data_IF_445339720707
#
_entry.id   IF_445339720707
#
_cell.length_a   1.000
_cell.length_b   1.000
_cell.length_c   1.000
_cell.angle_alpha   90.00
_cell.angle_beta   90.00
_cell.angle_gamma   90.00
#
_symmetry.space_group_name_H-M   'P 1'
#
loop_
_entity.id
_entity.type
_entity.pdbx_description
1 polymer ?
#
# COMPACT_ATOMS: atom_id res chain seq x y z
N UNK A 1 -30.97 -2.06 17.66
CA UNK A 1 -29.72 -1.28 18.53
C UNK A 1 -29.06 -1.71 17.12
N UNK A 2 -28.30 -0.04 16.68
CA UNK A 2 -27.03 -0.06 15.92
C UNK A 2 -25.85 -1.17 16.04
N UNK A 3 -25.55 -1.30 14.58
CA UNK A 3 -24.51 -2.56 14.81
C UNK A 3 -23.35 -1.49 15.11
N UNK A 4 -22.95 -0.34 15.20
CA UNK A 4 -22.36 0.50 15.98
C UNK A 4 -21.93 0.12 17.23
N UNK A 5 -23.38 0.01 17.91
CA UNK A 5 -23.84 -0.29 19.59
C UNK A 5 -23.63 -1.92 20.05
N UNK A 6 -23.54 -2.38 19.20
CA UNK A 6 -22.82 -3.82 19.27
C UNK A 6 -21.79 -3.94 19.44
N UNK A 7 -21.16 -3.59 18.32
CA UNK A 7 -19.36 -3.40 18.83
C UNK A 7 -18.94 -2.66 19.90
N UNK A 8 -19.41 -1.57 19.75
CA UNK A 8 -19.01 -0.30 21.40
C UNK A 8 -19.63 -1.72 22.23
N UNK A 9 -20.62 -1.95 22.83
CA UNK A 9 -20.67 -3.23 23.82
C UNK A 9 -19.95 -4.00 24.02
N UNK A 10 -19.57 -5.04 22.90
CA UNK A 10 -18.37 -6.00 22.93
C UNK A 10 -17.12 -5.50 23.00
N UNK A 11 -16.86 -4.61 22.60
CA UNK A 11 -15.22 -4.48 23.07
C UNK A 11 -15.30 -3.47 24.42
N UNK A 12 -16.52 -2.97 25.16
CA UNK A 12 -16.42 -2.85 26.18
C UNK A 12 -16.44 -3.95 27.29
N UNK A 13 -16.98 -4.93 26.93
CA UNK A 13 -17.21 -6.11 27.80
C UNK A 13 -15.87 -6.78 27.84
N UNK A 14 -15.32 -6.62 26.94
CA UNK A 14 -13.80 -7.24 26.34
C UNK A 14 -12.93 -6.40 26.93
N UNK A 15 -12.84 -5.23 26.85
CA UNK A 15 -11.95 -4.95 27.48
C UNK A 15 -11.99 -4.10 28.93
N UNK A 16 -12.62 -4.57 29.82
CA UNK A 16 -13.17 -4.16 31.10
C UNK A 16 -12.59 -5.73 31.78
N UNK A 17 -12.87 -6.93 30.94
CA UNK A 17 -12.06 -8.32 31.67
C UNK A 17 -10.49 -8.16 31.46
N UNK A 18 -10.30 -7.83 29.74
CA UNK A 18 -8.99 -7.70 29.71
C UNK A 18 -7.75 -6.38 30.80
N UNK A 19 -8.12 -5.43 30.76
CA UNK A 19 -7.96 -4.07 30.96
C UNK A 19 -8.39 -3.16 32.29
N UNK A 20 -9.19 -4.36 33.47
CA UNK A 20 -9.87 -4.04 34.65
C UNK A 20 -8.64 -2.84 35.28
N UNK A 21 -7.57 -2.85 35.47
CA UNK A 21 -6.18 -2.36 35.52
C UNK A 21 -6.42 -0.70 35.31
N UNK A 22 -7.16 -0.15 34.39
CA UNK A 22 -6.99 0.97 33.71
C UNK A 22 -8.04 2.19 33.51
N UNK A 23 -7.45 3.34 33.49
CA UNK A 23 -8.83 4.10 33.39
C UNK A 23 -10.24 3.89 32.74
N UNK A 24 -11.32 4.38 33.00
CA UNK A 24 -12.29 4.43 31.95
C UNK A 24 -12.34 5.11 30.95
N UNK A 25 -10.99 5.97 30.78
CA UNK A 25 -11.54 7.09 29.53
C UNK A 25 -9.91 6.48 28.84
N UNK A 26 -9.48 5.89 29.22
CA UNK A 26 -8.59 5.09 28.39
C UNK A 26 -8.65 4.05 27.18
N UNK A 27 -10.05 3.09 28.55
CA UNK A 27 -11.12 1.69 27.63
C UNK A 27 -11.62 2.85 26.34
N UNK A 28 -12.52 3.98 27.08
CA UNK A 28 -13.03 4.74 25.65
C UNK A 28 -12.61 4.94 24.82
N UNK A 29 -11.11 5.40 24.77
CA UNK A 29 -10.59 5.59 23.81
C UNK A 29 -10.18 4.99 22.73
N UNK A 30 -9.93 4.10 23.72
CA UNK A 30 -9.56 2.57 22.71
C UNK A 30 -10.63 1.75 21.43
N UNK A 31 -11.89 1.84 22.65
CA UNK A 31 -12.67 1.29 21.86
C UNK A 31 -13.17 2.53 20.43
N UNK A 32 -13.15 3.90 20.95
CA UNK A 32 -13.34 4.67 19.69
C UNK A 32 -12.25 4.70 18.70
N UNK A 33 -11.02 4.30 18.80
CA UNK A 33 -10.10 4.04 18.22
C UNK A 33 -10.43 3.06 17.08
N UNK A 34 -10.82 1.58 17.61
CA UNK A 34 -11.31 0.05 17.25
C UNK A 34 -12.56 0.75 16.13
N UNK A 35 -13.39 1.24 16.32
CA UNK A 35 -14.30 1.55 15.67
C UNK A 35 -14.09 2.27 14.31
N UNK A 36 -13.34 3.48 14.66
CA UNK A 36 -13.19 4.28 13.29
C UNK A 36 -13.86 5.77 13.61
N UNK A 37 -13.54 6.34 12.64
CA UNK A 37 -14.10 7.95 11.89
C UNK A 37 -15.39 7.56 11.80
N UNK A 38 -15.74 6.96 10.73
CA UNK A 38 -16.70 6.11 9.84
C UNK A 38 -17.65 5.25 10.14
N UNK A 39 -18.67 5.73 11.48
CA UNK A 39 -19.14 5.27 11.72
C UNK A 39 -20.24 4.47 11.45
N UNK A 40 -20.95 5.48 10.38
CA UNK A 40 -21.97 5.14 9.55
C UNK A 40 -22.17 3.65 8.91
N UNK A 41 -20.62 3.73 7.75
CA UNK A 41 -20.16 2.41 7.06
C UNK A 41 -20.46 0.94 7.55
N UNK A 42 -20.37 1.11 9.29
CA UNK A 42 -20.98 -0.30 9.62
C UNK A 42 -22.60 -0.55 9.46
N UNK A 43 -22.99 0.10 9.66
CA UNK A 43 -24.38 -0.12 9.32
C UNK A 43 -25.11 -0.56 8.20
N UNK A 44 -24.25 0.12 6.82
CA UNK A 44 -24.10 -0.53 5.57
C UNK A 44 -23.66 -1.90 5.20
N UNK A 45 -22.65 -2.42 5.82
CA UNK A 45 -21.79 -3.61 5.79
C UNK A 45 -22.89 -4.81 5.67
N UNK A 46 -22.87 -6.07 5.41
CA UNK A 46 -23.26 -7.27 4.76
C UNK A 46 -22.76 -7.66 6.18
N UNK A 47 -23.75 -9.11 6.59
CA UNK A 47 -22.76 -9.90 7.46
C UNK A 47 -21.59 -10.84 7.59
N UNK A 48 -20.90 -11.02 6.59
CA UNK A 48 -19.69 -11.49 5.79
C UNK A 48 -18.55 -10.57 6.36
N UNK A 49 -18.52 -8.97 5.62
CA UNK A 49 -18.50 -8.08 5.89
C UNK A 49 -17.87 -7.16 7.29
N UNK A 50 -18.66 -7.40 8.42
CA UNK A 50 -19.30 -7.06 9.52
C UNK A 50 -18.02 -7.69 10.09
N UNK A 51 -18.21 -9.27 10.09
CA UNK A 51 -17.47 -10.47 10.44
C UNK A 51 -15.50 -10.31 10.27
N UNK A 52 -15.51 -9.96 8.83
CA UNK A 52 -14.09 -9.66 8.46
C UNK A 52 -13.79 -7.85 9.36
N UNK A 53 -15.08 -6.83 9.42
CA UNK A 53 -14.53 -5.50 10.26
C UNK A 53 -14.50 -5.82 11.63
N UNK A 54 -14.73 -7.02 12.52
CA UNK A 54 -14.62 -7.19 13.96
C UNK A 54 -13.17 -7.82 13.73
N UNK A 55 -12.55 -8.80 12.87
CA UNK A 55 -11.66 -9.55 12.82
C UNK A 55 -10.47 -8.89 12.54
N UNK A 56 -10.85 -7.57 11.81
CA UNK A 56 -9.18 -6.50 11.69
C UNK A 56 -9.46 -5.48 12.86
N UNK A 57 -10.67 -5.35 13.78
CA UNK A 57 -10.55 -4.61 14.85
C UNK A 57 -9.61 -5.53 15.81
N UNK A 58 -10.14 -6.63 16.09
CA UNK A 58 -9.31 -7.65 16.78
C UNK A 58 -7.99 -7.84 16.75
N UNK A 59 -7.36 -8.00 15.52
CA UNK A 59 -5.65 -7.95 15.04
C UNK A 59 -5.51 -6.40 15.51
N UNK A 60 -6.07 -5.57 15.24
CA UNK A 60 -5.35 -4.00 15.69
C UNK A 60 -5.06 -3.80 16.97
N UNK A 61 -6.09 -4.39 17.62
CA UNK A 61 -6.33 -4.30 18.94
C UNK A 61 -5.21 -5.28 19.72
N UNK A 62 -5.02 -7.24 19.11
CA UNK A 62 -4.11 -7.31 19.48
C UNK A 62 -2.72 -6.78 19.56
N UNK A 63 -2.24 -6.31 18.21
CA UNK A 63 -0.99 -5.43 17.99
C UNK A 63 -0.91 -4.19 19.11
N UNK A 64 -1.52 -3.35 19.64
CA UNK A 64 -2.01 -2.22 20.89
C UNK A 64 -1.41 -3.13 21.96
N UNK A 65 -2.36 -4.46 22.42
CA UNK A 65 -2.52 -5.01 23.59
C UNK A 65 -0.79 -5.80 23.76
N UNK A 66 -0.36 -6.58 23.04
CA UNK A 66 0.92 -7.57 22.93
C UNK A 66 2.33 -6.38 22.97
N UNK A 67 1.93 -5.36 21.97
CA UNK A 67 3.24 -4.27 21.87
C UNK A 67 3.45 -3.10 22.10
N UNK A 68 2.48 -2.71 22.45
CA UNK A 68 2.44 -1.09 22.82
C UNK A 68 1.68 -0.50 23.77
N UNK A 69 0.74 -1.44 24.68
CA UNK A 69 0.05 -0.94 25.68
C UNK A 69 0.81 -0.75 26.58
N UNK A 70 0.81 0.03 27.50
CA UNK A 70 1.75 0.12 29.01
C UNK A 70 3.46 0.56 28.79
N UNK A 71 3.92 0.39 27.42
CA UNK A 71 5.20 0.65 27.50
C UNK A 71 5.55 1.90 27.11
N UNK A 72 7.13 2.37 27.38
CA UNK A 72 7.43 3.63 27.14
C UNK A 72 7.86 3.71 25.81
N UNK A 73 7.39 5.50 25.51
CA UNK A 73 7.60 5.90 23.97
C UNK A 73 8.87 5.23 23.36
N UNK A 74 9.92 5.04 23.91
CA UNK A 74 11.10 4.52 23.26
C UNK A 74 11.09 3.28 23.04
N UNK A 75 10.95 2.30 24.13
CA UNK A 75 10.53 1.31 23.82
C UNK A 75 9.37 0.57 22.82
N UNK A 76 8.51 1.46 22.61
CA UNK A 76 7.33 1.13 22.25
C UNK A 76 8.00 1.21 20.59
N UNK A 77 8.39 2.50 20.26
CA UNK A 77 9.11 2.34 18.90
C UNK A 77 10.29 1.57 18.76
N UNK A 78 11.04 1.27 19.51
CA UNK A 78 11.67 -0.17 19.13
C UNK A 78 11.52 -0.98 18.78
N UNK A 79 10.53 -1.73 19.37
CA UNK A 79 9.50 -2.46 18.83
C UNK A 79 9.06 -2.51 17.64
N UNK A 80 8.85 -1.14 17.57
CA UNK A 80 8.24 -0.98 15.92
C UNK A 80 9.10 -1.35 14.99
N UNK A 81 10.37 -0.38 15.16
CA UNK A 81 11.72 -0.92 14.07
C UNK A 81 11.92 -2.13 13.99
N UNK A 82 12.19 -3.01 15.00
CA UNK A 82 12.52 -4.63 14.98
C UNK A 82 11.80 -5.21 13.90
N UNK A 83 10.12 -5.08 14.36
CA UNK A 83 8.94 -5.75 13.86
C UNK A 83 8.88 -5.68 12.23
N UNK A 84 9.52 -4.08 11.95
CA UNK A 84 9.35 -3.95 10.50
C UNK A 84 10.25 -4.62 9.64
N UNK A 85 11.56 -4.13 10.45
CA UNK A 85 13.19 -5.01 9.60
C UNK A 85 12.57 -6.14 9.92
N UNK A 86 12.53 -7.11 10.62
CA UNK A 86 12.34 -8.50 10.66
C UNK A 86 11.98 -9.02 9.14
N UNK A 87 10.81 -8.58 8.95
CA UNK A 87 10.49 -8.57 7.34
C UNK A 87 11.48 -8.76 6.15
N UNK A 88 12.52 -7.89 6.16
CA UNK A 88 13.51 -7.96 5.67
C UNK A 88 14.79 -8.73 6.08
N UNK A 89 15.22 -9.12 7.16
CA UNK A 89 16.13 -10.16 7.65
C UNK A 89 15.85 -11.66 7.36
N UNK A 90 15.20 -12.03 6.71
CA UNK A 90 14.80 -13.54 6.46
C UNK A 90 15.01 -12.88 4.08
N UNK A 91 15.13 -12.32 4.05
CA UNK A 91 15.99 -11.78 2.50
C UNK A 91 17.12 -11.37 2.05
N UNK A 92 17.86 -12.10 1.77
CA UNK A 92 19.50 -11.91 1.45
C UNK A 92 19.63 -10.44 0.22
N UNK A 93 19.02 -10.65 -0.16
CA UNK A 93 18.88 -9.46 -2.04
C UNK A 93 18.74 -8.41 -1.12
N UNK A 94 18.11 -8.00 0.10
CA UNK A 94 17.83 -6.94 0.67
C UNK A 94 18.61 -6.20 1.54
N UNK A 95 19.37 -6.73 1.99
CA UNK A 95 21.00 -6.71 2.53
C UNK A 95 21.89 -6.25 1.83
N UNK A 96 21.66 -6.94 0.66
CA UNK A 96 22.68 -6.30 -0.64
C UNK A 96 22.41 -5.45 -0.72
N UNK A 97 20.96 -5.36 -1.27
CA UNK A 97 20.90 -3.59 -1.90
C UNK A 97 20.63 -2.78 -0.68
N UNK A 98 20.94 -2.87 0.41
CA UNK A 98 21.64 -1.58 1.12
C UNK A 98 22.65 -1.22 1.27
N UNK A 99 23.73 -2.66 1.54
CA UNK A 99 25.07 -1.99 1.36
C UNK A 99 25.34 -2.16 0.00
N UNK A 100 24.53 -2.04 -1.07
CA UNK A 100 24.89 -1.16 -2.82
C UNK A 100 24.54 0.05 -2.16
N UNK A 101 23.63 0.68 -1.73
CA UNK A 101 23.46 1.79 -1.74
C UNK A 101 24.41 3.21 -2.02
N UNK A 102 23.75 4.46 -2.06
CA UNK A 102 24.96 5.10 -1.86
C UNK A 102 25.54 5.19 -0.55
N UNK A 103 25.03 4.68 0.29
CA UNK A 103 25.87 5.15 1.90
C UNK A 103 25.84 4.08 2.56
N UNK A 104 27.64 2.91 2.05
CA UNK A 104 28.07 1.79 2.54
C UNK A 104 27.51 1.82 4.06
N UNK A 105 27.27 2.51 4.75
CA UNK A 105 27.26 2.42 6.33
C UNK A 105 25.59 2.14 6.56
N UNK A 106 24.69 2.61 6.12
CA UNK A 106 23.39 2.49 6.52
C UNK A 106 22.89 1.08 6.98
N UNK A 107 22.41 0.39 7.98
CA UNK A 107 21.58 -0.51 8.29
C UNK A 107 20.02 -0.39 7.75
N UNK A 108 19.40 -1.04 7.24
CA UNK A 108 17.99 -1.60 6.95
C UNK A 108 17.08 -0.88 7.98
N UNK A 109 17.50 -0.75 9.11
CA UNK A 109 16.65 0.02 10.37
C UNK A 109 16.82 1.58 10.15
N UNK A 110 17.75 2.30 9.79
CA UNK A 110 17.96 3.29 8.98
C UNK A 110 17.08 3.97 7.92
N UNK A 111 17.10 2.99 6.92
CA UNK A 111 16.02 3.18 5.89
C UNK A 111 14.62 2.91 6.24
N UNK A 112 14.96 2.27 6.79
CA UNK A 112 13.26 1.96 7.45
C UNK A 112 12.53 2.92 8.16
N UNK A 113 13.14 3.96 8.61
CA UNK A 113 12.99 4.63 9.82
C UNK A 113 12.76 5.97 8.78
N UNK A 114 13.48 6.46 7.97
CA UNK A 114 13.03 7.48 6.39
C UNK A 114 11.79 6.92 6.69
N UNK A 115 11.63 5.46 5.74
CA UNK A 115 9.92 4.94 5.10
C UNK A 115 9.49 5.29 6.21
N UNK A 116 9.26 5.30 7.68
CA UNK A 116 8.00 5.27 8.22
C UNK A 116 7.82 6.44 8.62
N UNK A 117 8.99 7.47 8.81
CA UNK A 117 8.78 8.98 8.94
C UNK A 117 8.11 9.07 7.71
N UNK A 118 8.78 9.17 6.77
CA UNK A 118 7.80 9.67 5.22
C UNK A 118 5.90 9.10 4.99
N UNK A 119 5.91 7.87 5.68
CA UNK A 119 4.65 6.97 5.64
C UNK A 119 3.68 8.22 7.05
N UNK A 120 4.25 8.34 7.77
CA UNK A 120 3.56 9.62 8.90
C UNK A 120 3.55 10.85 8.41
N UNK A 121 3.85 11.34 7.70
CA UNK A 121 4.24 12.43 7.31
C UNK A 121 3.23 12.92 5.73
N UNK A 122 3.30 11.72 4.81
CA UNK A 122 2.84 12.24 3.98
C UNK A 122 1.56 10.78 3.16
N UNK A 123 1.18 9.89 4.03
CA UNK A 123 0.52 8.93 3.23
C UNK A 123 -1.24 9.63 4.42
N UNK A 124 -1.88 9.39 3.12
CA UNK A 124 -3.06 10.11 3.49
C UNK A 124 -4.16 9.28 4.44
N UNK A 125 -3.78 8.08 4.68
CA UNK A 125 -4.80 7.05 5.31
C UNK A 125 -3.93 6.88 6.95
N UNK A 126 -2.35 7.26 7.31
CA UNK A 126 -1.72 7.58 7.96
C UNK A 126 -2.30 9.23 9.20
N UNK A 127 -2.24 10.04 8.02
CA UNK A 127 -2.58 11.16 8.75
C UNK A 127 -3.84 11.44 9.03
N UNK A 128 -5.40 10.97 8.71
CA UNK A 128 -6.35 10.58 8.75
C UNK A 128 -6.18 9.57 10.14
N UNK A 129 -5.38 8.54 10.15
CA UNK A 129 -5.72 8.06 11.53
C UNK A 129 -5.15 9.03 12.41
N UNK A 130 -3.97 9.62 12.44
CA UNK A 130 -3.08 10.58 13.18
C UNK A 130 -4.53 11.46 13.76
N UNK A 131 -5.23 12.15 13.11
CA UNK A 131 -6.14 13.50 13.35
C UNK A 131 -7.46 12.67 14.02
N UNK A 132 -7.96 11.07 13.58
CA UNK A 132 -8.94 10.68 14.56
C UNK A 132 -8.34 10.21 15.94
N UNK A 133 -7.39 9.55 15.70
CA UNK A 133 -6.31 9.51 17.46
C UNK A 133 -6.81 10.59 17.93
N UNK A 134 -5.94 11.81 17.42
CA UNK A 134 -6.03 13.17 18.20
C UNK A 134 -7.23 13.44 18.76
N UNK A 135 -8.80 12.93 18.31
CA UNK A 135 -9.87 13.00 18.34
C UNK A 135 -10.56 11.85 19.60
N UNK A 136 -9.90 10.77 19.34
CA UNK A 136 -10.23 10.02 20.56
C UNK A 136 -9.54 10.24 22.45
N UNK A 137 -8.35 10.60 21.87
CA UNK A 137 -8.02 10.64 23.52
C UNK A 137 -6.76 11.92 23.66
N UNK A 138 -7.10 12.52 24.77
CA UNK A 138 -6.49 13.74 25.27
C UNK A 138 -4.89 13.61 25.70
N UNK A 139 -4.82 11.87 26.03
CA UNK A 139 -3.57 11.58 26.39
C UNK A 139 -2.27 11.22 25.59
N UNK A 140 -1.23 11.62 25.36
CA UNK A 140 -0.27 11.87 24.69
C UNK A 140 0.71 10.76 24.55
N UNK A 141 0.50 9.73 26.01
CA UNK A 141 1.19 8.80 25.63
C UNK A 141 0.42 7.57 24.86
N UNK A 142 -1.17 7.47 25.19
CA UNK A 142 -1.95 6.67 25.11
C UNK A 142 -1.83 7.30 23.47
N UNK A 143 -2.09 7.95 22.56
CA UNK A 143 -1.95 8.24 21.29
C UNK A 143 -0.95 7.57 20.41
N UNK A 144 0.49 7.97 21.14
CA UNK A 144 1.31 7.30 20.54
C UNK A 144 1.57 5.72 20.40
N UNK A 145 0.73 4.92 21.52
CA UNK A 145 0.64 4.04 21.40
C UNK A 145 -0.48 3.20 20.44
N UNK A 146 -1.86 3.85 20.33
CA UNK A 146 -2.58 4.16 19.36
C UNK A 146 -1.45 4.17 17.63
N UNK A 147 -1.36 5.20 17.49
CA UNK A 147 -0.76 5.41 15.96
C UNK A 147 0.56 4.94 16.16
N UNK A 148 1.26 3.69 16.84
CA UNK A 148 2.32 3.34 16.89
C UNK A 148 1.50 1.51 16.17
N UNK A 149 0.68 1.26 17.19
CA UNK A 149 -0.41 0.21 16.45
C UNK A 149 -1.34 0.23 15.16
N UNK A 150 -1.42 1.23 14.88
CA UNK A 150 -1.99 1.67 13.03
C UNK A 150 -1.33 1.99 12.12
N UNK A 151 0.33 2.21 12.69
CA UNK A 151 1.49 2.04 11.50
C UNK A 151 2.01 0.91 11.33
N UNK A 152 1.80 0.21 12.30
CA UNK A 152 2.70 -1.68 12.22
C UNK A 152 1.28 -1.75 11.36
N UNK A 153 -0.05 -1.62 11.83
CA UNK A 153 -0.89 -3.05 10.94
C UNK A 153 -0.92 -2.12 9.75
N UNK A 154 -0.81 -1.45 9.47
CA UNK A 154 -0.98 -0.26 7.98
C UNK A 154 0.05 -1.21 6.95
N UNK A 155 1.57 -0.89 7.82
CA UNK A 155 3.05 -1.93 7.22
C UNK A 155 2.48 -2.86 6.78
N UNK A 156 2.06 -3.59 7.43
CA UNK A 156 1.90 -5.26 7.35
C UNK A 156 0.68 -5.98 6.46
N UNK A 157 -0.11 -4.87 6.31
CA UNK A 157 -0.95 -5.05 4.80
C UNK A 157 -0.68 -5.84 3.61
N UNK A 158 -1.43 -6.90 3.38
CA UNK A 158 -1.17 -7.17 2.16
C UNK A 158 -1.84 -6.70 1.09
N UNK A 159 -1.27 -6.53 -0.04
CA UNK A 159 -0.70 -6.17 -1.43
C UNK A 159 -0.31 -7.69 -2.31
N UNK A 160 -1.30 -8.14 -2.82
CA UNK A 160 -0.66 -8.87 -4.27
C UNK A 160 0.54 -10.18 -2.79
N UNK A 161 -0.26 -10.45 -2.01
CA UNK A 161 0.22 -10.92 -1.02
C UNK A 161 1.67 -10.75 -0.45
N UNK A 162 1.86 -9.60 -0.65
CA UNK A 162 3.31 -9.32 0.03
C UNK A 162 2.94 -7.97 1.17
N UNK A 163 3.48 -7.47 2.02
CA UNK A 163 3.72 -6.62 3.17
C UNK A 163 3.53 -5.24 2.34
N UNK A 164 2.79 -4.32 2.46
CA UNK A 164 2.42 -3.20 2.05
C UNK A 164 3.84 -2.21 2.09
N UNK A 165 4.48 -2.21 3.48
CA UNK A 165 5.84 -2.00 3.61
C UNK A 165 7.08 -1.93 2.53
N UNK A 166 6.97 -3.44 2.07
CA UNK A 166 8.06 -3.87 0.95
C UNK A 166 8.18 -3.06 0.22
N UNK A 167 6.62 -2.85 -0.31
CA UNK A 167 6.85 -1.97 -2.11
C UNK A 167 7.26 -0.60 -1.61
N UNK A 168 6.85 -0.05 -0.46
CA UNK A 168 7.19 1.33 -0.02
C UNK A 168 8.58 1.43 0.06
N UNK A 169 9.18 0.54 1.17
CA UNK A 169 10.77 0.60 0.81
C UNK A 169 11.81 0.30 -0.17
N UNK A 170 10.93 -0.33 -1.57
CA UNK A 170 11.11 -0.79 -2.68
C UNK A 170 11.51 0.92 -3.37
N UNK A 171 10.27 1.31 -3.26
CA UNK A 171 9.93 2.52 -3.84
C UNK A 171 10.73 3.29 -3.37
N UNK A 172 11.21 3.59 -1.65
CA UNK A 172 12.07 4.64 -1.34
C UNK A 172 13.76 4.52 -1.91
N UNK A 173 13.84 3.19 -2.10
CA UNK A 173 15.30 2.70 -2.77
C UNK A 173 15.47 3.45 -4.13
N UNK A 174 14.91 3.33 -4.60
CA UNK A 174 14.21 3.60 -5.99
C UNK A 174 14.60 5.21 -6.39
N UNK A 175 14.06 6.22 -5.52
CA UNK A 175 14.12 7.65 -5.52
C UNK A 175 15.22 7.73 -4.78
N UNK A 176 15.79 7.16 -3.59
CA UNK A 176 17.24 7.84 -3.15
C UNK A 176 18.50 7.61 -4.47
N UNK A 177 18.63 6.15 -5.14
CA UNK A 177 19.34 6.20 -6.03
C UNK A 177 19.21 6.77 -7.57
N UNK A 178 18.40 7.44 -8.01
CA UNK A 178 18.27 8.26 -9.16
C UNK A 178 19.10 9.15 -9.03
N UNK A 179 19.77 9.65 -7.46
CA UNK A 179 20.22 10.90 -7.66
C UNK A 179 21.89 10.56 -7.92
N UNK A 180 22.21 9.59 -8.48
CA UNK A 180 23.79 9.17 -8.32
C UNK A 180 24.13 7.48 -9.23
N UNK A 181 24.21 7.92 -10.82
CA UNK A 181 24.17 6.82 -11.47
C UNK A 181 25.25 5.29 -10.87
N UNK A 182 24.21 4.69 -10.66
CA UNK A 182 25.04 3.25 -11.38
C UNK A 182 23.47 2.19 -11.92
N UNK A 183 23.49 2.16 -13.07
CA UNK A 183 22.71 1.15 -13.29
C UNK A 183 22.43 -0.34 -12.87
N UNK A 184 21.56 -0.46 -11.95
CA UNK A 184 21.09 -1.95 -11.75
C UNK A 184 19.78 -2.08 -12.67
N UNK A 185 19.78 -3.39 -13.36
CA UNK A 185 18.58 -3.77 -14.06
C UNK A 185 17.34 -3.65 -13.70
N UNK A 186 16.52 -2.62 -14.48
CA UNK A 186 14.79 -2.96 -13.36
C UNK A 186 14.10 -3.92 -13.93
N UNK A 187 14.39 -4.78 -14.30
CA UNK A 187 13.46 -5.82 -14.11
C UNK A 187 13.53 -7.08 -13.19
N UNK A 188 14.74 -6.83 -13.26
CA UNK A 188 15.02 -8.03 -11.80
C UNK A 188 14.23 -7.98 -10.36
N UNK A 189 14.31 -6.85 -10.12
CA UNK A 189 14.12 -6.01 -9.10
C UNK A 189 12.55 -6.42 -8.29
N UNK A 190 11.91 -6.59 -10.03
CA UNK A 190 9.96 -6.78 -9.14
C UNK A 190 10.22 -8.48 -9.52
N UNK A 191 10.80 -8.80 -10.72
CA UNK A 191 10.75 -10.20 -10.93
C UNK A 191 11.31 -11.20 -9.80
N UNK A 192 12.55 -10.78 -8.86
CA UNK A 192 13.39 -11.45 -7.87
C UNK A 192 12.82 -11.60 -6.30
N UNK A 193 11.99 -10.84 -6.18
CA UNK A 193 11.13 -10.56 -4.89
C UNK A 193 9.70 -11.30 -5.62
N UNK A 194 9.48 -11.84 -6.86
CA UNK A 194 8.29 -12.24 -7.20
C UNK A 194 8.50 -13.91 -7.49
N UNK A 195 9.71 -14.07 -7.83
CA UNK A 195 10.40 -15.43 -8.21
C UNK A 195 10.37 -16.51 -7.30
N UNK A 196 10.76 -15.90 -5.73
CA UNK A 196 11.32 -16.64 -4.45
C UNK A 196 10.05 -17.32 -3.94
N UNK A 197 9.18 -17.67 -4.48
CA UNK A 197 7.65 -17.91 -4.02
C UNK A 197 7.46 -20.17 -4.23
N UNK A 198 8.33 -20.52 -3.90
CA UNK A 198 8.01 -22.03 -3.58
C UNK A 198 7.72 -21.44 -1.85
N UNK A 199 6.40 -21.46 -0.83
CA UNK A 199 6.83 -21.62 0.72
C UNK A 199 8.03 -22.67 1.21
N UNK A 200 8.92 -22.81 1.04
CA UNK A 200 9.34 -23.58 1.95
C UNK A 200 9.39 -23.64 3.47
N UNK A 201 8.78 -24.95 4.03
CA UNK A 201 8.27 -24.51 5.20
C UNK A 201 9.44 -24.43 6.10
N UNK A 202 9.04 -24.00 7.08
CA UNK A 202 10.32 -23.85 8.70
C UNK A 202 9.53 -22.33 9.19
N UNK A 203 8.72 -22.71 10.60
CA UNK A 203 8.95 -22.28 11.18
C UNK A 203 8.84 -20.32 11.38
N UNK A 204 7.32 -19.98 11.44
CA UNK A 204 7.02 -18.66 11.80
C UNK A 204 5.64 -18.89 12.20
N UNK A 205 5.31 -18.59 13.85
CA UNK A 205 3.51 -18.58 13.57
C UNK A 205 2.82 -17.44 13.00
N UNK A 206 2.84 -16.90 12.00
CA UNK A 206 1.99 -15.88 11.55
C UNK A 206 0.85 -17.16 11.10
N UNK A 207 -0.07 -16.43 11.49
CA UNK A 207 -1.61 -17.53 11.46
C UNK A 207 -1.63 -16.95 9.76
N UNK A 208 -1.89 -17.81 8.44
CA UNK A 208 -1.63 -17.90 7.52
C UNK A 208 -3.23 -17.55 7.00
N UNK A 209 -3.91 -18.17 8.31
CA UNK A 209 -5.59 -18.22 7.96
C UNK A 209 -6.16 -16.63 8.32
N UNK A 210 -5.40 -15.91 9.25
CA UNK A 210 -5.92 -14.76 9.48
C UNK A 210 -5.77 -13.86 8.32
N UNK A 211 -4.90 -13.74 7.43
CA UNK A 211 -3.84 -12.98 6.46
C UNK A 211 -4.96 -12.87 4.98
N UNK A 212 -5.71 -13.83 5.19
CA UNK A 212 -6.61 -14.16 3.89
C UNK A 212 -7.75 -13.33 3.43
N UNK A 213 -8.31 -13.27 4.46
CA UNK A 213 -9.76 -12.28 4.88
C UNK A 213 -9.77 -11.03 4.48
N UNK A 214 -8.52 -10.46 5.46
CA UNK A 214 -8.37 -9.44 5.76
C UNK A 214 -7.90 -8.50 4.19
N UNK A 215 -6.92 -9.54 3.19
CA UNK A 215 -6.54 -9.24 2.09
C UNK A 215 -7.91 -9.68 0.80
N UNK A 216 -8.78 -10.05 1.31
CA UNK A 216 -9.81 -10.08 0.10
C UNK A 216 -10.92 -9.09 0.63
N UNK A 217 -10.83 -8.44 1.49
CA UNK A 217 -12.19 -7.38 1.67
C UNK A 217 -11.43 -5.73 1.48
N UNK A 218 -10.32 -5.97 1.75
CA UNK A 218 -9.46 -4.66 1.65
C UNK A 218 -8.93 -4.94 0.11
N UNK A 219 -8.47 -6.18 -0.58
CA UNK A 219 -8.10 -6.00 -2.39
C UNK A 219 -8.89 -5.38 -2.86
N UNK A 220 -10.60 -6.17 -2.32
CA UNK A 220 -11.52 -4.94 -3.61
C UNK A 220 -11.91 -3.79 -3.58
N UNK A 221 -11.88 -3.31 -2.49
CA UNK A 221 -11.98 -2.05 -2.15
C UNK A 221 -10.96 -1.17 -2.68
N UNK A 222 -9.55 -1.43 -2.19
CA UNK A 222 -8.43 -0.75 -3.14
C UNK A 222 -8.52 -0.90 -4.40
N UNK A 223 -8.93 -2.26 -4.87
CA UNK A 223 -8.95 -2.51 -6.35
C UNK A 223 -9.45 -2.10 -6.96
N UNK A 224 -11.54 -1.20 -6.81
CA UNK A 224 -12.15 -0.87 -7.23
C UNK A 224 -11.68 0.49 -7.16
N UNK A 225 -11.23 1.00 -5.91
CA UNK A 225 -11.07 2.60 -5.93
C UNK A 225 -9.49 2.74 -7.25
N UNK A 226 -8.41 2.39 -6.93
CA UNK A 226 -7.64 2.40 -7.66
C UNK A 226 -7.66 2.01 -9.74
N UNK A 227 -8.94 1.14 -9.50
CA UNK A 227 -9.76 1.01 -11.05
C UNK A 227 -10.36 2.20 -11.09
N UNK A 228 -11.35 2.73 -10.45
CA UNK A 228 -11.94 4.11 -10.88
C UNK A 228 -11.30 4.80 -11.31
N UNK A 229 -9.95 5.37 -9.96
CA UNK A 229 -8.96 6.08 -10.44
C UNK A 229 -8.16 5.96 -11.74
N UNK A 230 -8.19 4.67 -11.95
CA UNK A 230 -7.56 4.29 -13.20
C UNK A 230 -7.99 4.58 -14.59
N UNK A 231 -9.78 4.58 -14.06
CA UNK A 231 -10.80 4.42 -15.58
C UNK A 231 -10.48 5.52 -15.91
N UNK A 232 -10.35 6.32 -14.71
CA UNK A 232 -11.00 8.09 -14.82
C UNK A 232 -9.56 8.63 -15.36
N UNK A 233 -8.06 8.75 -14.67
CA UNK A 233 -7.20 9.26 -15.73
C UNK A 233 -6.76 8.23 -17.35
N UNK A 234 -7.92 7.19 -17.29
CA UNK A 234 -7.38 6.49 -18.99
C UNK A 234 -8.65 7.78 -19.86
N UNK A 235 -9.81 8.01 -19.58
CA UNK A 235 -10.60 8.58 -20.09
C UNK A 235 -9.96 10.09 -20.41
N UNK A 236 -9.34 10.66 -19.18
CA UNK A 236 -9.08 12.17 -19.68
C UNK A 236 -7.42 12.20 -20.36
N UNK A 237 -6.95 11.05 -20.55
CA UNK A 237 -5.99 10.82 -21.54
C UNK A 237 -6.45 10.70 -22.66
N UNK A 238 -7.53 9.89 -23.15
CA UNK A 238 -7.98 9.35 -24.22
C UNK A 238 -8.50 11.10 -24.59
N UNK A 239 -9.36 11.41 -23.63
CA UNK A 239 -9.84 13.03 -24.59
C UNK A 239 -9.05 13.80 -24.71
N UNK A 240 -7.77 13.87 -24.15
CA UNK A 240 -6.15 14.74 -24.30
C UNK A 240 -6.00 14.20 -25.85
N UNK A 241 -5.34 12.48 -26.09
CA UNK A 241 -4.86 12.66 -26.93
C UNK A 241 -6.04 12.90 -28.14
N UNK A 242 -7.14 12.50 -28.24
CA UNK A 242 -8.17 13.05 -29.74
C UNK A 242 -8.20 14.48 -29.67
N UNK A 243 -8.23 15.51 -29.13
CA UNK A 243 -7.77 16.73 -29.00
C UNK A 243 -6.38 16.93 -29.52
N UNK A 244 -5.41 16.65 -29.39
CA UNK A 244 -3.72 16.79 -29.54
C UNK A 244 -3.36 15.99 -30.98
N UNK A 245 -4.10 14.89 -31.12
CA UNK A 245 -3.59 14.38 -32.13
C UNK A 245 -4.55 13.80 -32.88
N UNK A 246 -5.41 12.86 -32.84
CA UNK A 246 -5.92 12.60 -33.60
C UNK A 246 -6.93 10.83 -32.76
N UNK A 247 -8.27 10.47 -33.40
CA UNK A 247 -9.07 9.70 -32.84
C UNK A 247 -8.37 8.19 -32.69
N UNK A 248 -6.79 8.19 -33.87
CA UNK A 248 -6.49 6.96 -34.06
C UNK A 248 -5.53 6.50 -33.03
N UNK A 249 -4.96 7.51 -32.21
CA UNK A 249 -4.04 7.71 -31.20
C UNK A 249 -4.84 7.32 -29.56
N UNK A 250 -6.24 7.88 -29.65
CA UNK A 250 -6.84 7.07 -28.75
C UNK A 250 -7.22 5.73 -28.53
N UNK A 251 -7.67 5.52 -30.31
CA UNK A 251 -7.94 3.96 -29.99
C UNK A 251 -6.64 2.98 -29.50
N UNK A 252 -5.40 3.77 -30.33
CA UNK A 252 -4.19 2.66 -30.26
C UNK A 252 -4.17 2.69 -28.78
N UNK A 253 -4.19 3.85 -27.82
CA UNK A 253 -4.40 3.52 -26.31
C UNK A 253 -5.25 2.52 -25.95
N UNK A 254 -6.38 2.48 -26.08
CA UNK A 254 -7.45 1.81 -25.61
C UNK A 254 -7.22 -0.23 -26.09
N UNK A 255 -6.47 -0.18 -27.25
CA UNK A 255 -6.20 -1.41 -28.09
C UNK A 255 -4.56 -1.82 -27.00
N UNK A 256 -3.99 -0.95 -27.14
CA UNK A 256 -2.60 -1.03 -25.71
C UNK A 256 -2.91 -1.61 -24.91
N UNK A 257 -4.17 -1.08 -23.97
CA UNK A 257 -4.24 -1.22 -22.43
C UNK A 257 -4.91 -2.56 -22.02
N UNK A 258 -5.93 -2.51 -23.42
CA UNK A 258 -6.08 -4.40 -23.34
C UNK A 258 -4.92 -5.05 -23.57
N UNK A 259 -3.78 -5.19 -23.60
CA UNK A 259 -2.41 -5.98 -23.54
C UNK A 259 -2.40 -6.12 -25.41
N UNK A 260 -2.89 -5.88 -26.05
CA UNK A 260 -2.62 -6.34 -27.72
C UNK A 260 -1.23 -5.74 -27.84
N UNK A 261 -0.58 -6.65 -28.92
CA UNK A 261 0.38 -6.68 -29.53
C UNK A 261 0.45 -5.17 -30.71
N UNK A 262 1.83 -4.48 -30.83
CA UNK A 262 1.69 -3.82 -32.14
C UNK A 262 1.49 -4.44 -33.27
N UNK A 263 1.56 -5.67 -33.56
CA UNK A 263 1.37 -6.18 -34.76
C UNK A 263 0.05 -6.77 -34.93
N UNK A 264 -0.82 -7.02 -33.47
CA UNK A 264 -2.20 -7.00 -33.52
C UNK A 264 -3.37 -5.26 -33.67
N UNK A 265 -2.68 -4.32 -33.20
CA UNK A 265 -3.20 -3.15 -33.00
C UNK A 265 -2.89 -2.83 -34.52
N UNK A 266 -2.00 -2.95 -35.13
CA UNK A 266 -1.81 -2.81 -36.59
C UNK A 266 -2.76 -3.43 -37.80
N UNK A 267 -2.91 -4.88 -37.67
CA UNK A 267 -3.91 -5.41 -38.34
C UNK A 267 -5.87 -4.92 -37.88
N UNK A 268 -5.86 -4.36 -36.43
CA UNK A 268 -7.51 -3.99 -36.04
C UNK A 268 -7.27 -2.22 -36.55
N UNK A 269 -6.25 -1.70 -36.16
CA UNK A 269 -6.63 -0.71 -37.02
C UNK A 269 -6.45 -0.42 -38.69
N UNK A 270 -5.75 -1.20 -39.26
CA UNK A 270 -5.64 -1.53 -40.32
C UNK A 270 -4.69 -0.36 -41.08
N UNK A 271 -3.48 0.12 -40.40
CA UNK A 271 -1.94 0.53 -40.33
C UNK A 271 -1.12 -0.29 -40.33
N UNK A 272 0.01 0.30 -41.40
CA UNK A 272 1.15 0.19 -41.43
C UNK A 272 1.89 -0.09 -40.09
N UNK A 273 2.46 -0.87 -39.64
CA UNK A 273 3.29 -1.65 -38.24
C UNK A 273 4.03 -0.55 -37.99
N UNK A 274 4.95 0.21 -39.25
CA UNK A 274 5.67 1.26 -39.06
C UNK A 274 4.97 2.50 -38.80
N UNK A 275 3.33 2.47 -38.91
CA UNK A 275 3.27 3.66 -38.25
C UNK A 275 2.31 3.92 -36.97
N UNK A 276 2.57 2.65 -36.69
CA UNK A 276 2.28 2.18 -34.93
C UNK A 276 3.22 2.34 -34.34
N UNK A 277 4.62 1.96 -34.67
CA UNK A 277 5.39 2.09 -33.86
C UNK A 277 5.80 4.24 -33.54
N UNK A 278 5.62 4.51 -35.01
CA UNK A 278 5.41 6.11 -34.67
C UNK A 278 4.28 6.91 -33.66
N UNK A 279 3.05 6.10 -34.14
CA UNK A 279 1.94 6.42 -33.05
C UNK A 279 2.39 6.27 -31.74
N UNK A 280 3.20 5.03 -30.74
CA UNK A 280 3.98 4.50 -29.83
C UNK A 280 4.33 5.42 -29.54
N UNK A 281 5.49 6.01 -30.35
CA UNK A 281 6.37 6.94 -29.48
C UNK A 281 5.93 8.58 -29.54
N UNK A 282 4.54 8.43 -30.20
CA UNK A 282 4.30 10.26 -30.21
C UNK A 282 3.21 9.81 -28.87
N UNK A 283 2.50 9.03 -28.44
CA UNK A 283 2.03 8.57 -27.53
C UNK A 283 2.28 8.70 -25.92
N UNK A 284 3.65 8.05 -26.64
CA UNK A 284 4.97 8.28 -25.20
C UNK A 284 5.33 9.22 -24.93
N UNK A 285 6.27 10.31 -25.45
CA UNK A 285 5.80 11.43 -25.72
C UNK A 285 5.25 12.28 -24.88
N UNK A 286 3.73 12.48 -25.23
CA UNK A 286 2.50 13.08 -24.79
C UNK A 286 2.30 12.93 -23.20
N UNK A 287 1.98 11.72 -23.24
CA UNK A 287 2.26 11.03 -21.92
C UNK A 287 3.10 11.22 -21.22
N UNK A 288 4.35 11.46 -21.49
CA UNK A 288 5.64 11.64 -20.09
C UNK A 288 6.05 13.09 -20.04
N UNK A 289 6.01 13.99 -21.12
CA UNK A 289 6.27 14.97 -21.41
C UNK A 289 5.53 16.07 -21.31
N UNK A 290 3.77 15.72 -21.35
CA UNK A 290 3.33 16.79 -21.47
C UNK A 290 2.28 17.04 -20.33
N UNK A 291 0.91 15.35 -20.36
CA UNK A 291 -0.02 14.81 -19.63
C UNK A 291 0.84 14.13 -17.99
N UNK A 292 1.96 13.55 -17.96
CA UNK A 292 2.17 13.16 -16.47
C UNK A 292 2.86 15.08 -15.73
N UNK A 293 3.28 15.53 -16.49
CA UNK A 293 3.84 16.90 -16.03
C UNK A 293 2.65 17.53 -15.31
N UNK A 294 1.33 17.45 -15.33
CA UNK A 294 -0.27 18.04 -15.33
C UNK A 294 -0.74 17.34 -14.50
N UNK A 295 -0.93 16.47 -14.75
CA UNK A 295 -1.81 15.67 -14.40
C UNK A 295 -1.80 14.53 -13.10
N UNK A 296 -1.10 13.87 -13.16
CA UNK A 296 -0.70 13.21 -12.29
C UNK A 296 0.50 12.15 -12.65
N UNK A 297 2.14 12.17 -12.30
CA UNK A 297 3.13 11.55 -13.08
C UNK A 297 3.57 9.97 -12.44
N UNK A 298 2.73 9.78 -11.54
CA UNK A 298 3.05 8.29 -10.79
C UNK A 298 2.39 7.21 -11.61
N UNK A 299 1.36 7.52 -11.87
CA UNK A 299 -0.05 6.53 -12.35
C UNK A 299 -0.02 6.69 -13.55
N UNK A 300 0.55 7.60 -14.63
CA UNK A 300 1.19 7.56 -16.11
C UNK A 300 2.08 6.84 -16.26
N UNK A 301 3.03 6.81 -15.38
CA UNK A 301 4.43 6.18 -15.88
C UNK A 301 4.04 4.36 -15.43
N UNK A 302 3.18 4.30 -14.50
CA UNK A 302 2.54 2.89 -14.31
C UNK A 302 2.14 2.12 -14.97
N UNK A 303 1.43 2.79 -16.26
CA UNK A 303 0.46 1.95 -17.46
C UNK A 303 1.52 1.90 -18.88
N UNK A 304 2.32 2.62 -19.11
CA UNK A 304 3.65 2.83 -19.86
C UNK A 304 4.72 1.62 -19.52
N UNK A 305 4.92 1.51 -18.04
CA UNK A 305 5.20 0.85 -17.89
C UNK A 305 4.59 -1.09 -17.91
N UNK A 306 3.71 -1.07 -17.50
CA UNK A 306 3.07 -2.32 -17.53
C UNK A 306 3.04 -2.81 -18.93
N UNK A 307 3.21 -2.28 -19.73
CA UNK A 307 3.04 -3.08 -21.53
C UNK A 307 4.57 -3.37 -22.09
N UNK A 308 4.94 -3.43 -21.45
CA UNK A 308 6.82 -3.84 -21.10
C UNK A 308 7.08 -5.37 -21.28
N UNK A 309 5.59 -5.95 -20.86
CA UNK A 309 5.70 -7.26 -21.37
C UNK A 309 6.08 -7.48 -22.60
N UNK A 310 6.10 -6.75 -23.83
CA UNK A 310 6.30 -7.39 -24.92
C UNK A 310 7.49 -6.81 -25.33
N UNK A 311 8.89 -7.64 -24.69
CA UNK A 311 9.76 -7.63 -25.48
C UNK A 311 10.79 -7.99 -24.73
N UNK A 312 10.44 -9.54 -24.21
CA UNK A 312 11.77 -10.01 -23.79
C UNK A 312 11.34 -11.54 -24.71
N UNK A 313 11.22 -11.60 -25.95
CA UNK A 313 12.30 -13.01 -26.68
C UNK A 313 13.83 -13.11 -25.93
#
# INVERSE_FOLDING_TARGET
MSEVDKFASFWRSQLEKECGDRDSETRQSIIEWLLGEDRDRLETLDSQQLAIAQQAMDYRYRILRQRYLGVSPEKAYSRLMQRLASLFLIRNKIRTWVALSRDRQRSVVDVLQEVVQELLQSDRYLQQQMSWIAQCTSNPRLRNQLMLASTEEYCLRPIRNQPLLLYRFVNYLRRTQRGGMTQVPTGDLVRLVSEELVPDDADSPVSLLDTQAIAQYQENQVWEEQQRQRQAVQKQFEDYLKEQLDDQAAQWLQLYLQGRTQEAIAQELNVPIKQVYRLREKISYHATRIFALKHQPELVASWLETSLQEHNL
#
